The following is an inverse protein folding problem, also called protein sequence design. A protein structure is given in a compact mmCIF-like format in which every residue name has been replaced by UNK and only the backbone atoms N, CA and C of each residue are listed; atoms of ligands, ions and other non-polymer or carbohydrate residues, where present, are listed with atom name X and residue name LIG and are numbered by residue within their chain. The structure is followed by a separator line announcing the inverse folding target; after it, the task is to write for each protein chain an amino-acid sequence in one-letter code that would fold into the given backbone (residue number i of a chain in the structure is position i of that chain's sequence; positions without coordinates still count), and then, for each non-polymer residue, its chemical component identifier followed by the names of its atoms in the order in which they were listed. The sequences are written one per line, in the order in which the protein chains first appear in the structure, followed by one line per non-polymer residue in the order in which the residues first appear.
data_IF_075905977094
#
_entry.id   IF_075905977094
#
_cell.length_a   1.000
_cell.length_b   1.000
_cell.length_c   1.000
_cell.angle_alpha   90.00
_cell.angle_beta   90.00
_cell.angle_gamma   90.00
#
_symmetry.space_group_name_H-M   'P 1'
#
loop_
_entity.id
_entity.type
_entity.pdbx_description
1 polymer ?
#
# COMPACT_ATOMS: atom_id res chain seq x y z
N UNK A 1 -20.96 7.88 -7.93
CA UNK A 1 -21.47 6.22 -8.98
C UNK A 1 -20.19 5.42 -9.03
N UNK A 2 -20.12 4.60 -8.55
CA UNK A 2 -18.53 3.48 -8.04
C UNK A 2 -19.19 2.13 -8.89
N UNK A 3 -18.59 2.07 -9.96
CA UNK A 3 -19.04 0.61 -11.05
C UNK A 3 -17.92 -0.33 -10.61
N UNK A 4 -18.25 -0.93 -9.24
CA UNK A 4 -17.24 -2.62 -9.17
C UNK A 4 -17.76 -3.42 -9.48
N UNK A 5 -16.87 -4.19 -10.88
CA UNK A 5 -17.05 -4.90 -11.45
C UNK A 5 -15.56 -5.89 -11.31
N UNK A 6 -15.69 -7.12 -10.33
CA UNK A 6 -15.12 -8.00 -10.00
C UNK A 6 -15.33 -8.92 -10.35
N UNK A 7 -15.02 -8.89 -11.70
CA UNK A 7 -15.29 -10.40 -12.28
C UNK A 7 -13.92 -11.34 -11.86
N UNK A 8 -14.05 -12.36 -11.18
CA UNK A 8 -13.02 -13.24 -10.59
C UNK A 8 -12.66 -13.43 -12.37
N UNK A 9 -11.33 -13.72 -12.56
CA UNK A 9 -11.10 -14.14 -14.43
C UNK A 9 -10.81 -15.29 -13.42
N UNK A 10 -11.37 -16.59 -14.06
CA UNK A 10 -10.42 -18.22 -13.97
C UNK A 10 -9.14 -18.28 -14.37
N UNK A 11 -8.50 -18.50 -13.55
CA UNK A 11 -6.97 -18.76 -13.12
C UNK A 11 -6.50 -20.19 -14.41
N UNK A 12 -6.69 -20.10 -15.25
CA UNK A 12 -6.41 -21.07 -16.01
C UNK A 12 -5.77 -20.95 -17.49
N UNK A 13 -3.96 -20.96 -17.68
CA UNK A 13 -3.65 -21.46 -18.76
C UNK A 13 -2.74 -19.78 -19.11
N UNK A 14 -1.33 -19.82 -19.58
CA UNK A 14 -0.56 -18.72 -20.30
C UNK A 14 -1.83 -18.82 -21.63
N UNK A 15 -2.39 -18.37 -21.97
CA UNK A 15 -2.89 -17.54 -23.42
C UNK A 15 -2.94 -15.72 -22.91
N UNK A 16 -2.08 -15.39 -23.85
CA UNK A 16 -1.97 -14.08 -24.11
C UNK A 16 -3.35 -13.72 -23.75
N UNK A 17 -3.14 -12.84 -22.98
CA UNK A 17 -4.54 -11.93 -22.54
C UNK A 17 -4.77 -11.12 -23.55
N UNK A 18 -5.97 -10.86 -24.37
CA UNK A 18 -6.08 -10.27 -25.74
C UNK A 18 -7.77 -10.15 -24.97
N UNK A 19 -8.27 -9.05 -25.08
CA UNK A 19 -8.91 -8.27 -23.86
C UNK A 19 -9.94 -8.45 -25.46
N UNK A 20 -11.41 -8.99 -25.10
CA UNK A 20 -12.51 -9.57 -25.47
C UNK A 20 -12.89 -7.96 -26.02
N UNK A 21 -13.36 -8.14 -27.38
CA UNK A 21 -13.19 -6.77 -28.46
C UNK A 21 -14.97 -6.54 -27.70
N UNK A 22 -14.65 -4.82 -27.30
CA UNK A 22 -15.86 -3.98 -27.51
C UNK A 22 -15.76 -3.85 -25.71
N UNK A 23 -14.47 -4.01 -25.21
CA UNK A 23 -14.98 -3.69 -23.73
C UNK A 23 -13.85 -3.03 -23.40
N UNK A 24 -13.62 -2.03 -22.66
CA UNK A 24 -13.14 -0.81 -22.56
C UNK A 24 -12.85 -0.47 -20.98
N UNK A 25 -11.68 0.03 -21.14
CA UNK A 25 -10.88 -0.02 -19.92
C UNK A 25 -11.30 1.09 -18.94
N UNK A 26 -11.78 0.93 -17.69
CA UNK A 26 -12.36 2.36 -17.30
C UNK A 26 -11.49 2.49 -15.67
N UNK A 27 -10.71 1.44 -15.32
CA UNK A 27 -10.01 2.04 -14.19
C UNK A 27 -9.34 0.65 -14.05
N UNK A 28 -8.05 1.11 -13.41
CA UNK A 28 -6.94 0.29 -13.07
C UNK A 28 -6.26 0.59 -11.45
N UNK A 29 -6.63 -0.72 -10.97
CA UNK A 29 -5.76 -0.34 -8.85
C UNK A 29 -4.96 -1.70 -9.23
N UNK A 30 -3.77 -0.95 -8.59
CA UNK A 30 -2.50 -1.78 -8.37
C UNK A 30 -2.37 -2.13 -6.99
N UNK A 31 -2.26 -3.16 -6.43
CA UNK A 31 -1.60 -3.25 -5.05
C UNK A 31 -0.34 -3.57 -5.44
N UNK A 32 1.07 -3.08 -4.36
CA UNK A 32 2.22 -3.55 -4.57
C UNK A 32 3.11 -3.73 -3.19
N UNK A 33 3.48 -4.60 -2.92
CA UNK A 33 4.78 -4.75 -1.95
C UNK A 33 5.88 -4.51 -2.38
N UNK A 34 6.39 -3.29 -1.25
CA UNK A 34 7.52 -3.12 -1.55
C UNK A 34 8.42 -3.71 -2.28
N UNK A 35 9.39 -3.40 -3.15
CA UNK A 35 10.41 -4.06 -3.98
C UNK A 35 11.79 -4.44 -2.66
N UNK A 36 12.57 -5.17 -3.30
CA UNK A 36 13.73 -5.94 -2.33
C UNK A 36 14.21 -4.61 -1.51
N UNK A 37 14.44 -5.59 -0.36
CA UNK A 37 15.00 -4.60 1.02
C UNK A 37 16.64 -5.26 1.70
N UNK A 38 17.45 -4.12 2.28
CA UNK A 38 17.96 -5.05 3.34
C UNK A 38 17.45 -5.55 4.64
N UNK A 39 17.98 -6.87 4.84
CA UNK A 39 17.20 -7.41 6.00
C UNK A 39 16.73 -6.34 7.29
N UNK A 40 15.57 -7.40 7.82
CA UNK A 40 15.08 -6.34 9.15
C UNK A 40 16.41 -6.43 10.69
N UNK A 41 16.99 -7.59 10.28
CA UNK A 41 17.91 -7.43 11.14
C UNK A 41 19.13 -7.67 11.39
N UNK A 42 20.03 -7.00 11.62
CA UNK A 42 21.59 -7.10 11.59
C UNK A 42 22.70 -8.32 10.65
N UNK A 43 23.06 -7.97 10.06
CA UNK A 43 23.78 -9.66 9.09
C UNK A 43 24.78 -9.15 8.92
N UNK A 44 26.12 -9.44 9.10
CA UNK A 44 27.37 -9.06 8.84
C UNK A 44 28.15 -9.55 6.99
N UNK A 45 28.37 -9.14 6.37
CA UNK A 45 29.22 -7.56 6.89
C UNK A 45 27.78 -6.34 6.21
N UNK A 46 28.05 -5.47 7.39
CA UNK A 46 26.76 -4.35 7.16
C UNK A 46 27.87 -3.64 5.87
N UNK A 47 28.91 -3.58 5.77
CA UNK A 47 28.93 -3.01 4.31
C UNK A 47 28.95 -2.78 3.32
N UNK A 48 28.76 -4.56 2.98
CA UNK A 48 27.84 -5.37 1.79
C UNK A 48 26.39 -4.68 1.90
N UNK A 49 25.58 -4.58 2.59
CA UNK A 49 24.77 -3.95 2.83
C UNK A 49 24.26 -2.67 2.55
N UNK A 50 25.24 -1.58 2.81
CA UNK A 50 25.09 -0.28 2.10
C UNK A 50 25.56 0.10 1.43
N UNK A 51 26.17 -0.85 0.66
CA UNK A 51 26.68 -0.43 -0.91
C UNK A 51 25.48 -0.96 -2.01
N UNK A 52 24.08 -1.96 -0.97
CA UNK A 52 23.20 -2.26 -1.81
C UNK A 52 22.26 -1.06 -2.00
N UNK A 53 22.25 0.11 -1.30
CA UNK A 53 21.49 1.56 -0.81
C UNK A 53 21.34 2.31 -1.97
N UNK A 54 20.20 2.74 -2.57
CA UNK A 54 19.97 3.80 -3.80
C UNK A 54 21.08 5.00 -3.38
N UNK A 55 22.00 5.57 -4.12
CA UNK A 55 22.84 6.60 -4.51
C UNK A 55 21.69 7.33 -4.33
N UNK A 56 22.62 8.90 -3.59
CA UNK A 56 22.08 9.99 -3.58
C UNK A 56 21.14 10.45 -5.48
N UNK A 57 22.21 10.18 -6.34
CA UNK A 57 21.71 10.84 -7.66
C UNK A 57 20.12 10.23 -8.08
N UNK A 58 20.10 8.85 -7.95
CA UNK A 58 18.81 7.54 -8.21
C UNK A 58 17.49 8.16 -7.57
N UNK A 59 17.99 8.53 -5.50
CA UNK A 59 17.11 9.36 -5.01
C UNK A 59 16.35 10.92 -5.24
N UNK A 60 17.78 11.54 -5.86
CA UNK A 60 17.60 12.99 -6.76
C UNK A 60 16.25 12.64 -7.87
N UNK A 61 16.67 11.76 -8.78
CA UNK A 61 15.91 11.00 -10.09
C UNK A 61 14.46 10.94 -9.69
N UNK A 62 14.27 10.26 -8.44
CA UNK A 62 12.79 9.85 -7.75
C UNK A 62 11.79 10.66 -7.24
N UNK A 63 12.79 12.36 -6.74
CA UNK A 63 12.07 13.46 -6.23
C UNK A 63 11.82 14.02 -6.95
N UNK A 64 11.72 13.95 -8.06
CA UNK A 64 11.44 15.37 -9.67
C UNK A 64 9.84 15.02 -9.36
N UNK A 65 9.45 16.34 -8.66
CA UNK A 65 7.88 16.49 -9.06
C UNK A 65 7.13 16.48 -7.68
N UNK A 66 8.05 16.82 -6.60
CA UNK A 66 7.82 17.11 -5.03
C UNK A 66 7.15 18.21 -5.31
N UNK A 67 6.09 18.60 -5.09
CA UNK A 67 5.62 20.22 -4.29
C UNK A 67 6.77 20.98 -3.65
N UNK A 68 7.00 21.80 -3.50
CA UNK A 68 7.96 22.90 -2.89
C UNK A 68 7.09 23.01 -1.54
N UNK A 69 7.76 22.50 -0.71
CA UNK A 69 6.61 22.86 0.68
C UNK A 69 6.20 20.93 1.49
N UNK A 70 6.58 19.93 0.53
CA UNK A 70 6.12 18.45 1.18
C UNK A 70 7.34 18.44 2.56
N UNK A 71 6.90 17.56 3.65
CA UNK A 71 7.85 17.24 4.74
C UNK A 71 8.73 16.30 3.96
N UNK A 72 10.13 16.17 3.90
CA UNK A 72 10.85 15.85 3.69
C UNK A 72 11.43 14.47 4.82
N UNK A 73 10.46 13.73 4.51
CA UNK A 73 11.19 12.17 4.71
C UNK A 73 12.34 11.50 4.85
N UNK A 74 12.80 12.05 6.20
CA UNK A 74 14.69 12.41 6.42
C UNK A 74 14.70 10.57 6.46
N UNK A 75 15.37 10.36 5.09
CA UNK A 75 16.67 8.48 5.48
C UNK A 75 17.19 8.61 6.86
N UNK A 76 16.47 7.88 7.62
CA UNK A 76 17.20 7.44 8.76
C UNK A 76 18.54 6.87 8.46
N UNK A 77 19.39 7.02 9.35
CA UNK A 77 20.44 6.94 9.41
C UNK A 77 21.20 4.92 9.38
N UNK A 78 19.70 4.45 9.47
CA UNK A 78 19.61 3.10 9.78
C UNK A 78 20.02 2.22 8.16
N UNK A 79 20.52 1.39 8.57
CA UNK A 79 21.02 0.31 6.97
C UNK A 79 19.85 -0.34 7.05
N UNK A 80 19.23 -1.02 8.04
CA UNK A 80 18.40 -2.42 7.96
C UNK A 80 16.81 -1.99 7.58
N UNK A 81 16.07 -3.38 6.98
CA UNK A 81 15.11 -2.73 6.48
C UNK A 81 14.46 -1.76 5.55
N UNK A 82 15.57 -0.94 5.14
CA UNK A 82 15.80 0.20 4.18
C UNK A 82 15.28 -0.83 2.54
N UNK A 83 14.89 0.11 1.64
CA UNK A 83 14.50 -0.33 0.23
C UNK A 83 16.28 -0.40 -0.66
N UNK A 84 16.66 -1.46 -1.57
CA UNK A 84 18.05 -1.79 -2.24
C UNK A 84 17.57 -0.85 -3.12
N UNK A 85 18.91 -0.58 -3.93
CA UNK A 85 18.88 -0.17 -5.24
C UNK A 85 18.15 -1.07 -6.35
N UNK A 86 18.58 -2.21 -6.41
CA UNK A 86 17.73 -3.71 -7.19
C UNK A 86 16.00 -3.21 -6.70
N UNK A 87 15.79 -2.86 -5.54
CA UNK A 87 14.17 -3.07 -5.30
C UNK A 87 13.59 -1.71 -5.84
N UNK A 88 14.24 -0.31 -5.97
CA UNK A 88 13.88 0.35 -6.53
C UNK A 88 13.61 0.22 -8.56
N UNK A 89 14.60 -0.78 -8.60
CA UNK A 89 15.11 -0.90 -10.08
C UNK A 89 13.54 -2.21 -11.23
N UNK A 90 13.54 -2.85 -9.87
CA UNK A 90 12.13 -4.17 -9.98
C UNK A 90 10.85 -2.65 -9.77
N UNK A 91 11.08 -1.87 -9.22
CA UNK A 91 9.51 -1.29 -9.08
C UNK A 91 9.50 -0.47 -10.13
N UNK A 92 10.63 0.57 -10.26
CA UNK A 92 10.57 1.28 -11.39
C UNK A 92 10.16 0.40 -13.39
N UNK A 93 10.89 -0.77 -13.23
CA UNK A 93 10.56 -1.87 -14.30
C UNK A 93 8.78 -2.86 -14.56
N UNK A 94 8.41 -2.26 -13.22
CA UNK A 94 6.85 -2.71 -13.02
C UNK A 94 6.16 -0.98 -13.71
N UNK A 95 6.27 0.20 -12.84
CA UNK A 95 5.66 0.99 -13.56
C UNK A 95 5.88 1.10 -14.69
N UNK A 96 7.19 0.60 -15.94
CA UNK A 96 7.20 0.47 -17.29
C UNK A 96 6.82 -0.14 -17.98
N UNK A 97 6.01 -1.23 -17.07
CA UNK A 97 5.77 -2.40 -17.76
C UNK A 97 4.35 -2.10 -18.10
N UNK A 98 3.70 -1.53 -16.67
CA UNK A 98 2.03 -0.92 -16.23
C UNK A 98 2.15 -0.03 -17.66
N UNK A 99 2.69 0.93 -17.96
CA UNK A 99 3.19 2.16 -18.86
C UNK A 99 2.66 1.21 -20.33
N UNK A 100 3.83 0.97 -20.66
CA UNK A 100 2.99 -0.41 -21.62
C UNK A 100 1.67 -1.19 -21.76
N UNK A 101 1.50 -1.86 -21.40
CA UNK A 101 0.29 -2.43 -20.91
C UNK A 101 -0.74 -1.52 -20.97
N UNK A 102 -0.91 -0.02 -20.53
CA UNK A 102 -1.99 0.70 -20.56
C UNK A 102 -1.64 1.43 -21.61
N UNK A 103 -0.93 1.87 -22.53
CA UNK A 103 -0.50 2.45 -23.38
C UNK A 103 -1.19 1.40 -24.88
N UNK A 104 -1.22 -0.04 -24.36
CA UNK A 104 -1.53 -1.24 -25.60
C UNK A 104 -3.18 -1.13 -25.54
N UNK A 105 -4.09 -0.90 -24.38
CA UNK A 105 -4.95 -0.68 -24.43
C UNK A 105 -5.93 0.61 -24.08
N UNK A 106 -4.87 1.86 -24.58
CA UNK A 106 -5.55 2.85 -24.62
C UNK A 106 -5.28 3.21 -26.47
N UNK A 107 -4.24 2.55 -27.16
CA UNK A 107 -4.26 2.68 -28.39
C UNK A 107 -5.68 2.44 -29.22
N UNK A 108 -6.69 1.48 -28.38
CA UNK A 108 -7.79 0.71 -29.04
C UNK A 108 -8.87 2.07 -28.87
N UNK A 109 -8.92 3.10 -28.04
CA UNK A 109 -9.94 3.96 -27.84
C UNK A 109 -9.49 5.71 -28.65
N UNK A 110 -10.17 5.45 -28.94
CA UNK A 110 -9.67 6.91 -29.98
C UNK A 110 -10.61 8.43 -29.03
N UNK A 111 -10.38 8.04 -27.86
CA UNK A 111 -11.21 9.14 -26.75
C UNK A 111 -10.27 9.60 -25.86
N UNK A 112 -9.68 10.48 -26.43
CA UNK A 112 -8.79 11.71 -25.92
C UNK A 112 -8.93 12.31 -24.20
N UNK A 113 -10.57 11.87 -23.89
CA UNK A 113 -10.91 12.29 -22.78
C UNK A 113 -10.03 11.70 -21.94
N UNK A 114 -9.07 10.41 -21.66
CA UNK A 114 -8.44 9.86 -21.08
C UNK A 114 -7.00 10.25 -20.63
N UNK A 115 -6.58 11.27 -21.12
CA UNK A 115 -5.05 11.91 -21.12
C UNK A 115 -5.63 12.96 -19.46
N UNK A 116 -6.17 12.74 -19.23
CA UNK A 116 -6.53 13.49 -17.81
C UNK A 116 -6.67 12.72 -16.75
N UNK A 117 -6.98 11.03 -16.73
CA UNK A 117 -7.59 10.35 -15.20
C UNK A 117 -6.72 11.12 -14.32
N UNK A 118 -6.95 11.56 -13.10
CA UNK A 118 -5.92 11.49 -12.18
C UNK A 118 -5.51 10.10 -11.28
N UNK A 119 -4.40 10.20 -11.36
CA UNK A 119 -3.40 9.15 -10.29
C UNK A 119 -3.77 9.01 -8.65
N UNK A 120 -4.08 8.69 -8.36
CA UNK A 120 -4.37 8.48 -6.90
C UNK A 120 -3.27 7.62 -6.50
N UNK A 121 -2.28 8.15 -5.12
CA UNK A 121 -1.31 7.28 -4.48
C UNK A 121 -1.46 7.07 -3.36
N UNK A 122 -1.55 6.05 -2.78
CA UNK A 122 -2.19 5.71 -1.11
C UNK A 122 -0.68 4.72 -0.63
N UNK A 123 0.08 5.29 0.13
CA UNK A 123 1.56 4.94 0.42
C UNK A 123 1.16 5.06 2.58
N UNK A 124 1.76 2.89 2.69
CA UNK A 124 2.05 3.57 4.38
C UNK A 124 2.94 4.87 4.71
N UNK A 125 3.09 5.35 5.74
CA UNK A 125 3.71 6.22 6.67
C UNK A 125 5.51 5.77 6.27
N UNK A 126 6.12 4.61 5.99
CA UNK A 126 7.15 4.64 6.32
C UNK A 126 7.66 4.81 4.72
N UNK A 127 9.57 5.47 4.50
CA UNK A 127 10.04 6.01 3.71
C UNK A 127 10.15 4.87 2.27
N UNK A 128 10.56 3.61 2.88
CA UNK A 128 10.47 2.73 1.69
C UNK A 128 9.28 2.60 1.02
N UNK A 129 8.30 2.58 1.40
CA UNK A 129 6.74 2.33 0.64
C UNK A 129 7.18 3.78 -0.31
N UNK A 130 7.10 4.81 0.59
CA UNK A 130 6.94 6.42 -0.76
C UNK A 130 8.34 5.63 -1.66
N UNK A 131 9.42 5.54 -1.17
CA UNK A 131 10.18 5.17 -2.26
C UNK A 131 10.00 4.29 -4.14
N UNK A 132 8.96 2.96 -2.73
CA UNK A 132 8.85 2.32 -3.79
C UNK A 132 7.81 2.68 -4.99
N UNK A 133 6.48 4.02 -4.29
CA UNK A 133 5.77 4.22 -5.12
C UNK A 133 6.41 5.28 -5.94
N UNK A 134 7.60 6.05 -5.44
CA UNK A 134 8.19 6.72 -6.13
C UNK A 134 8.91 6.30 -7.59
N UNK A 135 9.35 4.81 -7.63
CA UNK A 135 9.78 4.27 -8.03
C UNK A 135 8.89 3.79 -9.39
N UNK A 136 8.28 3.12 -8.91
CA UNK A 136 6.97 3.00 -10.10
C UNK A 136 6.03 3.98 -10.80
N UNK A 137 5.87 5.22 -10.13
CA UNK A 137 5.12 6.25 -11.23
C UNK A 137 6.66 6.68 -12.11
N UNK A 138 7.79 6.70 -11.88
CA UNK A 138 8.44 7.08 -12.22
C UNK A 138 9.10 6.27 -13.59
N UNK A 139 8.90 4.79 -13.12
CA UNK A 139 8.45 3.92 -14.65
C UNK A 139 7.03 4.16 -15.53
N UNK A 140 6.31 4.80 -14.59
CA UNK A 140 5.02 4.82 -14.77
C UNK A 140 5.12 6.33 -16.58
N UNK A 141 5.50 7.10 -16.12
CA UNK A 141 5.74 8.27 -16.15
C UNK A 141 7.11 8.47 -16.75
N UNK A 142 7.15 8.27 -18.13
CA UNK A 142 8.64 8.70 -19.10
C UNK A 142 8.65 10.64 -18.93
N UNK A 143 10.58 10.41 -19.05
CA UNK A 143 10.67 12.03 -18.46
C UNK A 143 10.03 12.96 -19.34
N UNK A 144 9.44 12.49 -21.06
CA UNK A 144 8.26 13.29 -21.23
C UNK A 144 7.49 13.97 -21.18
N UNK A 145 6.56 12.83 -19.92
CA UNK A 145 5.32 13.38 -19.82
C UNK A 145 5.46 13.76 -18.10
N UNK A 146 6.22 13.80 -17.65
CA UNK A 146 6.57 14.34 -16.04
C UNK A 146 5.58 15.92 -15.80
N UNK A 147 5.33 16.24 -16.90
CA UNK A 147 4.72 17.72 -16.50
C UNK A 147 3.57 17.21 -16.27
N UNK A 148 2.91 16.17 -16.66
CA UNK A 148 1.68 15.71 -16.32
C UNK A 148 0.93 14.50 -15.12
N UNK A 149 2.41 14.91 -14.67
CA UNK A 149 2.60 13.73 -13.21
C UNK A 149 2.46 14.83 -11.98
N UNK A 150 1.85 16.60 -12.52
CA UNK A 150 1.54 16.97 -11.19
C UNK A 150 0.01 17.35 -10.91
N UNK A 151 -0.56 16.11 -11.54
CA UNK A 151 -1.95 15.23 -10.84
C UNK A 151 -1.80 14.51 -10.28
N UNK A 152 -0.52 13.68 -10.06
CA UNK A 152 -0.08 12.67 -9.11
C UNK A 152 -0.46 12.89 -7.19
N UNK A 153 -1.76 12.63 -7.01
CA UNK A 153 -1.86 12.92 -5.57
C UNK A 153 -1.59 11.68 -4.58
N UNK A 154 0.28 11.77 -4.34
CA UNK A 154 0.93 11.06 -3.27
C UNK A 154 0.38 11.62 -2.05
N UNK A 155 -1.06 10.59 -1.45
CA UNK A 155 -1.55 10.69 0.18
C UNK A 155 -0.66 9.35 0.95
N UNK A 156 -0.69 9.71 2.21
CA UNK A 156 -0.23 8.70 3.27
C UNK A 156 -1.42 8.22 4.06
N UNK A 157 -1.58 7.29 4.17
CA UNK A 157 -2.24 6.16 4.97
C UNK A 157 -2.89 6.88 6.33
N UNK A 158 -1.86 7.40 7.39
CA UNK A 158 -2.13 8.23 8.28
C UNK A 158 -3.02 9.36 8.19
N UNK A 159 -2.73 10.44 6.85
CA UNK A 159 -3.97 11.13 6.66
C UNK A 159 -5.27 11.29 5.95
N UNK A 160 -5.05 9.90 5.59
CA UNK A 160 -6.38 9.42 4.79
C UNK A 160 -7.28 8.77 5.98
N UNK A 161 -6.76 8.48 6.90
CA UNK A 161 -8.04 7.64 8.11
C UNK A 161 -8.03 9.41 8.86
N UNK A 162 -7.33 9.87 9.39
CA UNK A 162 -8.38 11.45 9.98
C UNK A 162 -9.41 12.03 9.18
N UNK A 163 -9.23 11.94 7.80
CA UNK A 163 -10.16 12.16 7.39
C UNK A 163 -12.07 10.78 7.12
N UNK A 164 -11.84 9.94 7.67
CA UNK A 164 -12.71 8.90 7.67
C UNK A 164 -13.09 8.75 8.83
N UNK A 165 -12.71 9.40 10.24
CA UNK A 165 -13.63 9.37 11.06
C UNK A 165 -14.13 10.73 10.63
N UNK A 166 -15.36 11.13 10.86
CA UNK A 166 -16.23 11.98 10.93
C UNK A 166 -15.90 12.42 12.48
N UNK A 167 -16.21 13.86 12.38
CA UNK A 167 -16.35 14.61 13.73
C UNK A 167 -17.08 14.20 14.71
N UNK A 168 -16.48 13.33 15.92
CA UNK A 168 -17.20 13.42 17.17
C UNK A 168 -17.52 14.31 18.07
N UNK A 169 -18.84 15.18 16.85
CA UNK A 169 -19.84 15.79 17.89
C UNK A 169 -19.95 15.17 18.93
N UNK A 170 -19.48 15.52 20.03
CA UNK A 170 -20.01 15.81 21.19
C UNK A 170 -20.98 14.80 21.67
N UNK A 171 -20.71 13.25 21.49
CA UNK A 171 -21.90 12.38 22.44
C UNK A 171 -21.72 11.68 23.32
N UNK A 172 -20.64 12.19 24.44
CA UNK A 172 -20.22 12.15 25.31
C UNK A 172 -20.65 12.93 27.23
N UNK A 173 -21.37 13.67 26.71
CA UNK A 173 -22.53 14.08 27.25
C UNK A 173 -23.84 13.46 27.69
N UNK A 174 -24.14 12.76 26.38
CA UNK A 174 -25.55 12.22 26.92
C UNK A 174 -25.68 10.78 27.30
N UNK A 175 -24.47 10.35 27.33
CA UNK A 175 -24.22 8.59 27.48
C UNK A 175 -24.02 8.37 28.91
N UNK A 176 -23.39 9.58 30.21
CA UNK A 176 -22.66 9.37 31.28
C UNK A 176 -24.07 9.84 32.18
N UNK A 177 -25.17 10.26 31.90
CA UNK A 177 -26.78 10.61 32.34
C UNK A 177 -27.26 9.09 31.93
N UNK A 178 -27.67 8.21 31.51
CA UNK A 178 -28.06 7.08 31.62
C UNK A 178 -27.50 5.82 31.72
N UNK A 179 -26.29 5.67 32.42
CA UNK A 179 -25.41 4.91 32.63
C UNK A 179 -25.62 4.49 34.45
N UNK A 180 -26.27 6.06 34.94
CA UNK A 180 -26.29 6.05 35.98
C UNK A 180 -28.03 5.37 36.85
N UNK A 181 -28.69 4.76 35.76
CA UNK A 181 -30.47 4.31 36.32
C UNK A 181 -30.57 3.18 36.24
N UNK A 182 -29.76 2.05 35.69
CA UNK A 182 -29.60 0.91 35.34
C UNK A 182 -28.96 0.17 36.69
N UNK A 183 -27.91 0.33 37.38
CA UNK A 183 -27.50 -0.15 38.54
C UNK A 183 -28.69 -0.50 39.66
N UNK A 184 -29.38 1.04 39.79
CA UNK A 184 -30.40 0.99 40.62
C UNK A 184 -31.57 0.23 40.56
N UNK A 185 -31.74 -0.63 38.89
CA UNK A 185 -32.85 -1.33 38.81
C UNK A 185 -32.41 -3.08 38.75
N UNK A 186 -31.38 -3.46 38.56
CA UNK A 186 -30.36 -4.56 38.76
C UNK A 186 -29.61 -4.99 40.35
N UNK A 187 -30.27 -4.67 40.99
CA UNK A 187 -29.50 -5.19 42.46
C UNK A 187 -29.67 -6.87 42.05
N UNK A 188 -28.80 -7.04 41.84
CA UNK A 188 -28.30 -8.95 41.28
C UNK A 188 -27.15 -8.98 42.13
N UNK A 189 -27.10 -9.89 43.64
CA UNK A 189 -26.13 -10.24 44.45
C UNK A 189 -25.20 -10.78 43.19
N UNK A 190 -24.05 -10.31 44.20
CA UNK A 190 -22.71 -11.06 43.30
C UNK A 190 -22.25 -11.95 43.25
N UNK A 191 -23.14 -13.15 44.10
CA UNK A 191 -22.57 -14.70 44.69
C UNK A 191 -22.90 -16.16 43.65
N UNK A 192 -23.22 -15.56 42.59
CA UNK A 192 -23.14 -17.25 41.44
C UNK A 192 -22.41 -16.85 40.27
N UNK A 193 -21.14 -16.98 40.09
CA UNK A 193 -20.21 -17.04 39.32
C UNK A 193 -18.91 -17.32 39.49
N UNK A 194 -18.68 -18.36 40.12
CA UNK A 194 -17.32 -19.49 40.61
C UNK A 194 -18.30 -20.66 39.48
N UNK A 195 -17.24 -20.96 38.28
CA UNK A 195 -17.65 -21.94 37.92
C UNK A 195 -17.35 -22.00 36.27
N UNK A 196 -15.72 -22.75 36.33
CA UNK A 196 -15.77 -23.84 34.68
C UNK A 196 -15.14 -22.49 34.04
N UNK A 197 -13.85 -22.11 33.43
CA UNK A 197 -13.15 -22.06 32.21
C UNK A 197 -11.53 -23.28 32.11
N UNK A 198 -11.91 -24.55 32.23
CA UNK A 198 -10.29 -25.06 31.91
C UNK A 198 -10.24 -25.24 30.69
N UNK A 199 -9.55 -24.57 29.95
CA UNK A 199 -9.01 -24.14 28.88
C UNK A 199 -7.51 -25.61 28.15
N UNK A 200 -8.20 -26.84 28.17
CA UNK A 200 -7.38 -27.92 27.89
C UNK A 200 -5.74 -27.22 27.33
N UNK A 201 -4.56 -28.33 27.23
CA UNK A 201 -3.78 -28.04 26.60
C UNK A 201 -3.42 -28.56 24.88
N UNK A 202 -3.38 -27.16 24.39
CA UNK A 202 -3.14 -27.97 22.98
C UNK A 202 -1.72 -28.59 22.42
N UNK A 203 -1.65 -30.57 22.33
CA UNK A 203 -0.27 -31.03 22.00
C UNK A 203 -0.06 -30.63 20.48
N UNK A 204 1.60 -30.48 20.34
CA UNK A 204 2.33 -29.75 19.68
C UNK A 204 2.21 -30.93 18.71
N UNK A 205 2.15 -31.10 17.23
CA UNK A 205 2.71 -32.33 16.41
C UNK A 205 4.31 -31.93 15.89
N UNK A 206 5.46 -32.71 15.78
CA UNK A 206 6.15 -32.18 15.05
C UNK A 206 6.18 -32.66 13.62
N UNK A 207 6.63 -31.49 12.54
CA UNK A 207 6.36 -32.04 11.02
C UNK A 207 7.90 -32.81 10.83
N UNK A 208 7.53 -34.06 10.46
CA UNK A 208 8.85 -34.92 9.75
C UNK A 208 9.13 -34.43 8.58
N UNK A 209 10.10 -33.32 7.83
CA UNK A 209 10.35 -33.21 6.39
C UNK A 209 11.32 -34.73 6.04
N UNK A 210 10.49 -34.87 5.19
CA UNK A 210 11.44 -36.69 4.31
C UNK A 210 11.48 -35.33 3.16
N UNK A 211 13.27 -35.50 2.80
CA UNK A 211 13.83 -35.36 1.61
C UNK A 211 14.24 -36.73 1.20
N UNK A 212 13.81 -36.59 -0.32
CA UNK A 212 14.40 -37.75 -1.67
C UNK A 212 15.16 -36.28 -2.35
#
# INVERSE_FOLDING_TARGET
MHCYVSRQLPRTGRTGSRFISGLRLCHTQLLLRGGARTPLEPLEPESYWRDTLPNEALLRRLTVGEAPGGPRRRRGDEVWGQLTERGVDESNALGARLERWLAEHHASSEDEAYKEMPTMVLTSPDYRSSLTARAVLSGLFPPSQRADAAAVQLRTLRAAQTKLHPPEEKEDEARQDTAMDLTELLALEPDALEGACECGSVESRPWAFNGT
#
